data_IF_894623765365
#
_entry.id   IF_894623765365
#
_cell.length_a   1.000
_cell.length_b   1.000
_cell.length_c   1.000
_cell.angle_alpha   90.00
_cell.angle_beta   90.00
_cell.angle_gamma   90.00
#
_symmetry.space_group_name_H-M   'P 1'
#
loop_
_entity.id
_entity.type
_entity.pdbx_description
1 polymer ?
#
# COMPACT_ATOMS: atom_id res chain seq x y z
N UNK A 1 -50.74 13.37 28.35
CA UNK A 1 -50.60 13.29 27.59
C UNK A 1 -49.74 13.63 26.59
N UNK A 2 -49.89 15.34 26.70
CA UNK A 2 -49.34 16.18 26.04
C UNK A 2 -48.14 16.25 26.27
N UNK A 3 -47.95 16.57 27.48
CA UNK A 3 -46.01 16.81 27.78
C UNK A 3 -45.26 15.58 27.67
N UNK A 4 -45.92 14.16 27.42
CA UNK A 4 -44.70 12.96 27.35
C UNK A 4 -44.92 13.11 25.72
N UNK A 5 -46.07 13.48 24.70
CA UNK A 5 -45.16 13.54 23.23
C UNK A 5 -44.35 14.66 23.13
N UNK A 6 -44.31 16.09 24.00
CA UNK A 6 -43.97 16.83 23.89
C UNK A 6 -41.79 16.31 24.09
N UNK A 7 -42.20 15.40 25.23
CA UNK A 7 -40.68 14.88 25.55
C UNK A 7 -40.01 14.03 24.70
N UNK A 8 -40.98 13.43 24.10
CA UNK A 8 -40.54 12.13 22.79
C UNK A 8 -40.46 13.10 21.65
N UNK A 9 -40.68 13.85 21.17
CA UNK A 9 -39.78 14.78 20.39
C UNK A 9 -39.07 15.31 20.16
N UNK A 10 -38.68 16.26 21.56
CA UNK A 10 -37.25 16.70 21.71
C UNK A 10 -36.24 15.72 22.04
N UNK A 11 -36.86 14.35 22.29
CA UNK A 11 -35.84 13.04 22.20
C UNK A 11 -35.05 13.04 20.63
N UNK A 12 -36.21 12.33 20.06
CA UNK A 12 -36.12 12.37 18.38
C UNK A 12 -34.82 13.41 17.85
N UNK A 13 -35.56 14.98 18.32
CA UNK A 13 -34.20 15.94 17.40
C UNK A 13 -33.36 15.62 18.06
N UNK A 14 -32.76 15.45 19.25
CA UNK A 14 -31.41 15.16 20.42
C UNK A 14 -30.53 14.04 19.72
N UNK A 15 -31.65 13.03 18.90
CA UNK A 15 -30.71 11.88 18.37
C UNK A 15 -30.59 12.27 17.21
N UNK A 16 -31.09 12.85 16.36
CA UNK A 16 -31.30 13.37 15.00
C UNK A 16 -29.99 14.25 14.78
N UNK A 17 -29.18 15.01 15.61
CA UNK A 17 -28.38 15.62 15.46
C UNK A 17 -27.12 15.04 16.06
N UNK A 18 -27.08 13.55 16.78
CA UNK A 18 -26.15 12.68 16.91
C UNK A 18 -25.84 11.73 15.57
N UNK A 19 -27.03 11.60 14.72
CA UNK A 19 -27.00 10.55 13.92
C UNK A 19 -26.06 11.68 12.72
N UNK A 20 -26.19 13.04 12.19
CA UNK A 20 -25.40 14.03 11.25
C UNK A 20 -24.09 13.94 11.67
N UNK A 21 -23.40 13.90 12.92
CA UNK A 21 -21.93 13.63 13.44
C UNK A 21 -21.66 12.00 13.66
N UNK A 22 -21.99 11.35 12.73
CA UNK A 22 -21.11 10.22 12.52
C UNK A 22 -19.92 9.74 12.27
N UNK A 23 -18.94 9.71 13.16
CA UNK A 23 -17.74 9.85 13.20
C UNK A 23 -17.33 8.44 12.43
N UNK A 24 -16.81 8.57 11.07
CA UNK A 24 -16.33 7.27 10.31
C UNK A 24 -16.71 7.33 8.95
N UNK A 25 -17.69 7.86 8.43
CA UNK A 25 -17.76 7.90 7.06
C UNK A 25 -16.62 8.86 5.72
N UNK A 26 -16.11 10.20 6.44
CA UNK A 26 -15.21 11.19 5.95
C UNK A 26 -14.04 10.43 6.30
N UNK A 27 -13.61 10.23 7.68
CA UNK A 27 -12.35 9.59 8.23
C UNK A 27 -12.20 8.55 7.70
N UNK A 28 -12.79 7.25 7.26
CA UNK A 28 -12.69 6.44 6.35
C UNK A 28 -12.38 6.52 4.67
N UNK A 29 -13.06 7.32 4.27
CA UNK A 29 -12.76 8.31 2.83
C UNK A 29 -11.41 8.97 2.92
N UNK A 30 -10.69 9.61 4.29
CA UNK A 30 -9.40 10.02 4.66
C UNK A 30 -8.55 8.99 4.17
N UNK A 31 -8.41 8.33 5.65
CA UNK A 31 -8.00 6.90 5.52
C UNK A 31 -7.72 5.29 4.31
N UNK A 32 -8.92 6.16 3.10
CA UNK A 32 -9.02 4.97 2.04
C UNK A 32 -8.05 5.85 0.97
N UNK A 33 -7.77 7.25 0.85
CA UNK A 33 -6.88 7.99 0.38
C UNK A 33 -5.26 7.91 1.03
N UNK A 34 -5.47 8.12 1.96
CA UNK A 34 -3.85 7.68 2.62
C UNK A 34 -3.43 6.62 2.17
N UNK A 35 -4.10 5.63 2.43
CA UNK A 35 -3.67 4.66 2.07
C UNK A 35 -3.44 4.18 0.69
N UNK A 36 -4.40 4.55 0.04
CA UNK A 36 -3.62 4.73 -1.95
C UNK A 36 -2.47 5.63 -2.51
N UNK A 37 -2.39 6.43 -1.44
CA UNK A 37 -1.43 7.43 -1.74
C UNK A 37 -0.03 6.57 -0.92
N UNK A 38 -0.03 6.22 0.31
CA UNK A 38 1.07 5.80 0.59
C UNK A 38 1.69 4.27 -0.08
N UNK A 39 0.66 3.56 -0.77
CA UNK A 39 0.74 2.38 -1.27
C UNK A 39 1.44 3.13 -3.19
N UNK A 40 0.60 4.09 -4.04
CA UNK A 40 1.94 4.58 -5.17
C UNK A 40 2.70 5.17 -4.81
N UNK A 41 3.27 5.79 -3.26
CA UNK A 41 4.59 5.84 -2.86
C UNK A 41 5.55 5.21 -2.55
N UNK A 42 4.99 3.75 -2.30
CA UNK A 42 5.56 2.70 -1.60
C UNK A 42 5.91 1.72 -3.61
N UNK A 43 5.00 2.10 -4.41
CA UNK A 43 5.15 1.39 -5.37
C UNK A 43 6.24 1.91 -6.12
N UNK A 44 6.11 3.52 -6.42
CA UNK A 44 7.40 4.03 -6.89
C UNK A 44 9.19 3.87 -6.43
N UNK A 45 8.92 3.44 -4.78
CA UNK A 45 10.20 3.28 -4.13
C UNK A 45 10.68 1.62 -4.77
N UNK A 46 9.55 0.73 -5.08
CA UNK A 46 10.13 -0.43 -5.10
C UNK A 46 10.67 -0.58 -6.69
N UNK A 47 10.75 0.09 -6.92
CA UNK A 47 10.89 -0.04 -8.77
C UNK A 47 12.52 0.67 -8.67
N UNK A 48 12.57 1.80 -7.87
CA UNK A 48 14.15 2.05 -7.81
C UNK A 48 14.59 1.16 -6.95
N UNK A 49 14.10 0.61 -5.72
CA UNK A 49 14.74 -0.28 -5.14
C UNK A 49 15.40 -1.59 -6.06
N UNK A 50 14.28 -2.24 -7.19
CA UNK A 50 14.10 -3.02 -8.02
C UNK A 50 15.21 -2.54 -9.08
N UNK A 51 15.67 -1.29 -9.49
CA UNK A 51 16.57 -0.72 -10.33
C UNK A 51 17.98 -0.80 -10.18
N UNK A 52 17.96 -0.49 -8.61
CA UNK A 52 19.78 -0.73 -7.93
C UNK A 52 20.20 -1.98 -7.58
N UNK A 53 19.16 -2.42 -6.89
CA UNK A 53 19.59 -4.14 -6.88
C UNK A 53 19.77 -4.77 -8.09
N UNK A 54 19.65 -4.62 -9.03
CA UNK A 54 19.37 -4.68 -10.85
C UNK A 54 21.45 -4.23 -10.74
N UNK A 55 21.36 -3.21 -10.77
CA UNK A 55 22.94 -2.62 -11.07
C UNK A 55 23.62 -3.27 -9.76
N UNK A 56 23.87 -3.42 -8.99
CA UNK A 56 24.82 -3.38 -8.01
C UNK A 56 24.44 -5.40 -8.07
N UNK A 57 23.69 -6.24 -8.19
CA UNK A 57 24.10 -7.78 -8.82
C UNK A 57 24.57 -7.65 -9.94
N UNK A 58 24.26 -6.79 -11.26
CA UNK A 58 25.13 -7.21 -12.43
C UNK A 58 26.83 -6.79 -12.24
N UNK A 59 27.09 -6.01 -11.40
CA UNK A 59 28.59 -5.44 -10.79
C UNK A 59 29.21 -6.43 -10.80
N UNK A 60 28.34 -7.15 -9.91
CA UNK A 60 28.94 -8.20 -8.87
C UNK A 60 29.43 -9.38 -9.03
N UNK A 61 28.21 -9.71 -10.20
CA UNK A 61 28.07 -10.80 -11.21
C UNK A 61 29.48 -10.52 -12.11
N UNK A 62 29.71 -9.43 -13.00
CA UNK A 62 30.81 -8.83 -13.28
C UNK A 62 32.10 -9.21 -13.05
N UNK A 63 32.08 -8.68 -11.86
CA UNK A 63 33.50 -8.89 -10.75
C UNK A 63 33.84 -10.16 -10.75
N UNK A 64 33.14 -10.81 -10.26
CA UNK A 64 33.18 -12.96 -10.49
C UNK A 64 34.04 -13.10 -11.18
N UNK A 65 32.98 -12.23 -12.49
CA UNK A 65 33.39 -13.31 -14.16
C UNK A 65 35.14 -12.84 -14.48
N UNK A 66 35.59 -11.43 -13.95
CA UNK A 66 36.47 -11.19 -13.97
C UNK A 66 37.87 -11.65 -13.09
N UNK A 67 37.41 -12.62 -12.18
CA UNK A 67 38.49 -13.09 -11.43
C UNK A 67 37.93 -14.83 -11.78
N UNK A 68 37.41 -15.12 -12.98
CA UNK A 68 37.39 -16.19 -13.35
C UNK A 68 36.69 -17.62 -12.44
N UNK A 69 35.82 -17.02 -11.75
CA UNK A 69 34.66 -17.30 -11.04
C UNK A 69 33.12 -18.26 -11.49
N UNK A 70 32.84 -19.39 -11.24
CA UNK A 70 31.63 -19.75 -11.45
C UNK A 70 30.56 -18.14 -10.62
N UNK A 71 29.57 -18.29 -11.83
CA UNK A 71 28.30 -16.96 -12.06
C UNK A 71 27.09 -17.95 -12.05
N UNK A 72 26.98 -18.96 -12.75
CA UNK A 72 26.06 -19.81 -13.40
C UNK A 72 24.97 -20.29 -12.29
N UNK A 73 24.64 -19.70 -11.06
CA UNK A 73 24.00 -19.34 -9.79
C UNK A 73 23.72 -18.20 -9.50
N UNK A 74 24.30 -17.03 -9.63
CA UNK A 74 24.22 -15.50 -9.23
C UNK A 74 23.66 -15.02 -10.21
N UNK A 75 23.76 -15.11 -11.67
CA UNK A 75 23.09 -14.82 -12.75
C UNK A 75 21.73 -14.48 -12.62
N UNK A 76 20.89 -15.93 -11.49
CA UNK A 76 19.44 -15.76 -11.73
C UNK A 76 19.23 -15.74 -10.50
N UNK A 77 19.57 -15.52 -9.42
CA UNK A 77 19.52 -15.07 -8.18
C UNK A 77 19.28 -13.64 -7.82
N UNK A 78 20.10 -12.68 -8.53
CA UNK A 78 19.85 -11.32 -8.10
C UNK A 78 18.58 -10.67 -9.39
N UNK A 79 18.87 -11.36 -10.61
CA UNK A 79 17.60 -11.13 -11.20
C UNK A 79 16.01 -11.60 -11.07
N UNK A 80 16.12 -12.56 -10.33
CA UNK A 80 14.95 -12.77 -9.86
C UNK A 80 14.74 -11.93 -8.55
N UNK A 81 15.53 -11.81 -7.83
CA UNK A 81 15.36 -10.97 -6.80
C UNK A 81 14.96 -9.66 -6.91
N UNK A 82 15.52 -8.91 -7.81
CA UNK A 82 14.89 -7.81 -8.36
C UNK A 82 13.32 -8.00 -9.06
N UNK A 83 12.78 -8.68 -10.00
CA UNK A 83 12.01 -9.37 -10.20
C UNK A 83 11.02 -9.59 -9.54
N UNK A 84 11.24 -10.25 -8.10
CA UNK A 84 10.32 -10.52 -7.22
C UNK A 84 9.78 -9.09 -6.77
N UNK A 85 10.65 -8.21 -6.74
CA UNK A 85 10.31 -6.21 -6.12
C UNK A 85 9.03 -6.29 -6.77
N UNK A 86 9.33 -6.33 -8.54
CA UNK A 86 8.61 -5.67 -8.90
C UNK A 86 7.42 -6.49 -9.46
N UNK A 87 7.40 -8.13 -9.17
CA UNK A 87 5.76 -8.69 -9.50
C UNK A 87 4.75 -8.56 -8.08
N UNK A 88 5.80 -8.43 -6.85
CA UNK A 88 5.36 -8.04 -5.73
C UNK A 88 4.09 -7.06 -5.76
N UNK A 89 4.54 -5.80 -6.38
CA UNK A 89 3.92 -4.68 -6.54
C UNK A 89 2.31 -4.79 -7.07
N UNK A 90 2.46 -5.57 -8.13
CA UNK A 90 1.71 -6.10 -9.34
C UNK A 90 0.23 -6.74 -8.41
N UNK A 91 0.95 -7.61 -7.85
CA UNK A 91 0.14 -8.61 -6.79
C UNK A 91 -0.48 -7.65 -5.92
N UNK A 92 -0.05 -6.57 -4.88
CA UNK A 92 -0.52 -5.82 -4.23
C UNK A 92 -1.93 -5.26 -4.30
N UNK A 93 -1.00 -4.39 -5.86
CA UNK A 93 -2.29 -3.30 -6.67
C UNK A 93 -3.52 -4.22 -6.70
N UNK A 94 -3.87 -5.68 -7.22
CA UNK A 94 -4.53 -6.40 -7.55
C UNK A 94 -5.30 -6.60 -6.13
N UNK A 95 -4.36 -7.32 -5.55
CA UNK A 95 -5.22 -7.72 -3.95
C UNK A 95 -6.10 -6.24 -3.20
N UNK A 96 -5.15 -5.60 -3.23
CA UNK A 96 -6.01 -4.40 -2.70
C UNK A 96 -7.39 -3.49 -3.41
N UNK A 97 -6.96 -3.93 -4.31
CA UNK A 97 -8.39 -3.33 -5.70
C UNK A 97 -7.79 -1.57 -5.48
N UNK A 98 -6.52 -1.42 -6.13
CA UNK A 98 -6.58 -0.17 -6.10
C UNK A 98 -5.82 -0.22 -7.83
#
# INVERSE_FOLDING_TARGET
MRYIVFLTVVVCILILTRAMAQPGIAEMGEARSFIRESFFSMSDLSYVLAALISIIGAVHVYHKMQMGKDVSADIPAWFFSALFIIVINIVLVHVFGL
#
